data_IF_067436363334
#
_entry.id   IF_067436363334
#
_cell.length_a   1.000
_cell.length_b   1.000
_cell.length_c   1.000
_cell.angle_alpha   90.00
_cell.angle_beta   90.00
_cell.angle_gamma   90.00
#
_symmetry.space_group_name_H-M   'P 1'
#
loop_
_entity.id
_entity.type
_entity.pdbx_description
1 polymer ?
#
# COMPACT_ATOMS: atom_id res chain seq x y z
N UNK A 1 -5.57 3.33 -17.60
CA UNK A 1 -4.57 2.95 -16.31
C UNK A 1 -5.15 1.60 -15.79
N UNK A 2 -4.05 0.93 -15.55
CA UNK A 2 -3.65 -0.50 -14.95
C UNK A 2 -4.17 -0.25 -13.22
N UNK A 3 -4.79 -0.80 -12.38
CA UNK A 3 -4.91 -1.34 -10.84
C UNK A 3 -2.93 -1.26 -10.75
N UNK A 4 -2.65 -0.52 -9.61
CA UNK A 4 -1.19 -0.47 -9.21
C UNK A 4 -0.88 -0.64 -7.43
N UNK A 5 0.00 -1.23 -7.25
CA UNK A 5 0.02 -1.52 -5.96
C UNK A 5 1.49 -0.63 -5.71
N UNK A 6 1.57 0.22 -4.39
CA UNK A 6 2.83 1.13 -4.31
C UNK A 6 3.06 0.64 -2.56
N UNK A 7 4.37 1.06 -2.31
CA UNK A 7 4.56 0.89 -0.80
C UNK A 7 5.35 2.07 -0.15
N UNK A 8 4.29 2.46 0.99
CA UNK A 8 4.61 3.72 1.56
C UNK A 8 4.81 3.69 2.76
N UNK A 9 5.61 5.38 3.59
CA UNK A 9 5.45 4.86 5.00
C UNK A 9 4.17 5.48 5.44
N UNK A 10 3.77 4.99 6.72
CA UNK A 10 2.67 5.02 7.30
C UNK A 10 2.65 6.38 7.95
N UNK A 11 1.32 7.06 7.63
CA UNK A 11 1.96 8.69 7.76
C UNK A 11 1.16 8.34 9.59
N UNK A 12 1.50 9.84 10.55
CA UNK A 12 1.09 9.85 11.63
C UNK A 12 -0.64 10.21 11.29
N UNK A 13 -0.80 10.14 12.41
CA UNK A 13 -2.51 9.70 12.15
C UNK A 13 -3.28 9.20 11.34
N UNK A 14 -2.66 8.37 10.69
CA UNK A 14 -3.34 7.26 9.46
C UNK A 14 -4.43 6.45 10.11
N UNK A 15 -5.37 6.64 9.47
CA UNK A 15 -6.82 5.76 10.07
C UNK A 15 -7.32 5.00 9.20
N UNK A 16 -6.69 3.95 8.45
CA UNK A 16 -6.88 3.51 7.26
C UNK A 16 -6.97 1.99 8.10
N UNK A 17 -7.58 0.80 7.45
CA UNK A 17 -7.32 -0.65 7.62
C UNK A 17 -7.08 -0.95 6.62
N UNK A 18 -6.39 -2.27 7.30
CA UNK A 18 -5.84 -3.26 6.51
C UNK A 18 -6.92 -4.11 5.69
N UNK A 19 -7.40 -4.56 4.17
CA UNK A 19 -8.09 -4.89 3.32
C UNK A 19 -7.78 -6.15 3.75
N UNK A 20 -6.50 -6.88 3.90
CA UNK A 20 -6.78 -8.08 4.16
C UNK A 20 -6.76 -8.69 5.81
N UNK A 21 -6.10 -8.19 6.51
CA UNK A 21 -6.83 -8.35 8.18
C UNK A 21 -7.63 -8.03 8.69
N UNK A 22 -8.25 -6.79 8.31
CA UNK A 22 -9.09 -6.11 8.40
C UNK A 22 -8.55 -4.92 9.99
N UNK A 23 -7.06 -5.34 10.50
CA UNK A 23 -6.73 -4.55 11.57
C UNK A 23 -6.25 -2.92 10.78
N UNK A 24 -6.41 -2.12 11.56
CA UNK A 24 -5.68 -0.90 11.48
C UNK A 24 -4.33 -0.84 11.08
N UNK A 25 -4.09 0.37 10.51
CA UNK A 25 -2.39 0.39 10.25
C UNK A 25 -2.49 1.88 10.94
N UNK A 26 -1.48 0.89 11.54
CA UNK A 26 -0.92 2.09 12.74
C UNK A 26 0.55 3.27 12.15
N UNK A 27 0.23 3.84 12.45
CA UNK A 27 1.81 4.69 12.51
C UNK A 27 2.68 4.24 13.80
N UNK A 28 4.15 4.37 13.74
CA UNK A 28 5.13 3.98 14.78
C UNK A 28 5.99 4.67 14.48
N UNK A 29 6.05 5.52 15.30
CA UNK A 29 7.73 6.51 15.25
C UNK A 29 8.97 5.50 15.33
N UNK A 30 9.23 4.41 16.11
CA UNK A 30 10.08 3.66 16.12
C UNK A 30 11.00 2.61 15.31
N UNK A 31 9.52 2.08 15.09
CA UNK A 31 9.94 0.88 13.88
C UNK A 31 9.33 1.55 12.26
N UNK A 32 8.46 2.83 12.24
CA UNK A 32 8.32 2.99 10.71
C UNK A 32 7.65 2.24 9.81
N UNK A 33 6.92 1.67 10.35
CA UNK A 33 5.98 0.80 9.93
C UNK A 33 5.43 1.56 8.27
N UNK A 34 5.60 -0.17 7.07
CA UNK A 34 5.12 0.33 5.69
C UNK A 34 3.66 0.55 5.19
N UNK A 35 3.22 0.90 4.88
CA UNK A 35 1.91 0.36 3.79
C UNK A 35 1.93 -0.23 2.67
N UNK A 36 0.96 -0.68 2.05
CA UNK A 36 0.59 -0.70 0.41
C UNK A 36 -0.68 -0.30 0.63
N UNK A 37 -0.70 0.72 -0.99
CA UNK A 37 -1.51 1.37 -1.33
C UNK A 37 -1.35 0.93 -2.68
N UNK A 38 -2.79 0.52 -3.25
CA UNK A 38 -3.60 -0.37 -3.96
C UNK A 38 -4.39 0.88 -4.99
N UNK A 39 -4.40 1.04 -5.69
CA UNK A 39 -5.62 2.20 -6.59
C UNK A 39 -6.01 1.50 -7.74
N UNK A 40 -7.09 0.80 -7.21
CA UNK A 40 -8.02 0.00 -8.25
C UNK A 40 -8.09 0.71 -9.16
N UNK A 41 -8.42 0.57 -10.86
CA UNK A 41 -8.93 0.93 -12.10
C UNK A 41 -9.72 -0.53 -12.50
N UNK A 42 -10.95 -0.11 -12.79
CA UNK A 42 -11.86 -0.80 -13.08
C UNK A 42 -12.20 -0.48 -15.00
N UNK A 43 -11.77 -1.43 -15.98
CA UNK A 43 -12.16 -0.70 -17.55
C UNK A 43 -11.61 0.59 -17.49
N UNK A 44 -10.29 0.99 -16.92
CA UNK A 44 -9.28 2.25 -17.24
C UNK A 44 -9.67 3.64 -16.10
N UNK A 45 -10.69 3.00 -15.73
CA UNK A 45 -11.16 4.14 -14.69
C UNK A 45 -11.12 3.89 -13.35
N UNK A 46 -10.39 5.01 -12.21
CA UNK A 46 -10.54 4.65 -10.56
C UNK A 46 -11.13 4.76 -9.98
N UNK A 47 -11.85 3.49 -9.31
CA UNK A 47 -12.61 3.63 -8.42
C UNK A 47 -12.57 3.72 -7.31
N UNK A 48 -11.30 3.34 -6.54
CA UNK A 48 -10.79 3.10 -5.38
C UNK A 48 -9.63 2.67 -4.64
N UNK A 49 -9.35 3.05 -3.63
CA UNK A 49 -7.79 2.52 -3.01
C UNK A 49 -8.32 1.70 -1.82
N UNK A 50 -7.39 0.76 -1.87
CA UNK A 50 -6.80 -0.11 -0.91
C UNK A 50 -6.23 -0.74 0.01
N UNK A 51 -5.63 -0.53 0.76
CA UNK A 51 -4.51 -0.23 1.68
C UNK A 51 -4.66 -1.54 2.60
N UNK A 52 -3.21 -1.97 2.96
CA UNK A 52 -2.57 -3.41 3.17
C UNK A 52 -1.69 -3.09 4.42
N UNK A 53 -0.80 -3.73 4.91
CA UNK A 53 -0.17 -3.83 5.80
C UNK A 53 1.01 -4.51 4.97
N UNK A 54 2.03 -4.21 4.77
CA UNK A 54 2.88 -4.56 4.00
C UNK A 54 3.59 -6.18 4.05
N UNK A 55 3.38 -6.42 5.23
CA UNK A 55 3.64 -8.17 5.23
C UNK A 55 1.94 -8.80 4.71
N UNK A 56 1.19 -8.31 5.10
CA UNK A 56 -0.09 -8.41 4.48
C UNK A 56 -0.72 -8.48 2.51
N UNK A 57 0.50 -7.95 2.67
CA UNK A 57 0.13 -7.89 0.66
C UNK A 57 0.77 -8.59 0.73
N UNK A 58 2.16 -8.77 0.46
CA UNK A 58 2.92 -9.91 0.36
C UNK A 58 2.52 -11.52 0.92
N UNK A 59 2.37 -11.63 1.87
CA UNK A 59 1.51 -12.78 1.93
C UNK A 59 0.56 -13.51 1.30
N UNK A 60 -0.58 -12.58 0.91
CA UNK A 60 -1.39 -12.42 -0.27
C UNK A 60 -0.94 -13.22 -0.92
N UNK A 61 0.25 -12.91 -1.64
CA UNK A 61 0.78 -12.65 -3.31
C UNK A 61 0.48 -11.99 -4.02
N UNK A 62 0.87 -10.83 -3.39
CA UNK A 62 0.65 -9.27 -4.32
C UNK A 62 -0.55 -9.48 -5.10
N UNK A 63 -1.67 -9.49 -4.59
CA UNK A 63 -3.30 -9.73 -5.46
C UNK A 63 -3.15 -8.17 -6.42
N UNK A 64 -2.32 -7.38 -6.33
CA UNK A 64 -2.70 -5.96 -7.22
C UNK A 64 -0.85 -5.95 -8.07
N UNK A 65 0.11 -7.11 -7.83
CA UNK A 65 0.79 -6.49 -8.98
C UNK A 65 2.20 -6.66 -7.95
N UNK A 66 3.26 -6.72 -8.39
CA UNK A 66 4.48 -6.02 -7.82
C UNK A 66 4.48 -4.94 -6.99
N UNK A 67 4.81 -4.36 -5.85
CA UNK A 67 5.40 -3.03 -5.20
C UNK A 67 6.19 -2.61 -5.99
N UNK A 68 5.89 -1.22 -6.11
CA UNK A 68 6.95 -0.20 -6.51
C UNK A 68 7.08 0.44 -5.49
N UNK A 69 7.98 1.13 -5.10
CA UNK A 69 8.14 2.10 -4.02
C UNK A 69 8.66 3.31 -4.32
N UNK A 70 7.64 3.80 -4.16
CA UNK A 70 7.37 5.43 -4.26
C UNK A 70 8.64 6.75 -3.27
N UNK A 71 8.89 5.93 -2.61
CA UNK A 71 10.17 7.01 -1.83
C UNK A 71 11.92 6.52 -2.04
N UNK A 72 11.76 5.61 -3.18
CA UNK A 72 12.81 5.63 -3.49
C UNK A 72 13.59 6.44 -3.98
N UNK A 73 15.30 6.57 -3.95
CA UNK A 73 15.87 7.35 -4.43
C UNK A 73 15.92 8.18 -5.13
N UNK A 74 15.99 9.32 -5.36
CA UNK A 74 15.86 9.53 -7.53
C UNK A 74 16.92 8.99 -7.79
N UNK A 75 16.17 8.29 -9.57
CA UNK A 75 16.96 7.58 -10.24
C UNK A 75 17.33 6.42 -9.95
N UNK A 76 16.79 6.18 -8.91
CA UNK A 76 16.47 4.22 -8.63
C UNK A 76 16.01 3.51 -9.26
N UNK A 77 14.80 4.30 -9.75
CA UNK A 77 13.96 3.69 -10.85
C UNK A 77 14.83 3.00 -11.96
#
# INVERSE_FOLDING_TARGET
MTTRAVVRSVDPGSDVRCSRCTKQIKFAARTHPRQVIANIYTNGSWTHVEHFHEECYLEGGEPYGTLAELEGPPGAS
#
